data_IF_305871686529
#
_entry.id   IF_305871686529
#
_cell.length_a   1.000
_cell.length_b   1.000
_cell.length_c   1.000
_cell.angle_alpha   90.00
_cell.angle_beta   90.00
_cell.angle_gamma   90.00
#
_symmetry.space_group_name_H-M   'P 1'
#
loop_
_entity.id
_entity.type
_entity.pdbx_description
1 polymer ?
#
# COMPACT_ATOMS: atom_id res chain seq x y z
N UNK A 1 -6.78 2.00 10.15
CA UNK A 1 -6.20 0.68 10.13
C UNK A 1 -7.12 -0.45 10.07
N UNK A 2 -8.38 -0.98 10.55
CA UNK A 2 -9.24 -2.04 10.54
C UNK A 2 -10.10 -1.86 9.18
N UNK A 3 -10.26 -0.66 9.17
CA UNK A 3 -11.21 -0.59 7.63
C UNK A 3 -10.10 -1.13 6.84
N UNK A 4 -9.21 -0.91 6.41
CA UNK A 4 -8.03 -0.72 5.52
C UNK A 4 -7.55 -2.43 5.44
N UNK A 5 -7.92 -3.50 6.19
CA UNK A 5 -7.58 -4.40 6.28
C UNK A 5 -9.15 -5.45 6.08
N UNK A 6 -10.57 -4.58 5.69
CA UNK A 6 -11.58 -5.19 5.59
C UNK A 6 -12.45 -5.62 6.88
N UNK A 7 -11.55 -5.13 8.16
CA UNK A 7 -11.80 -6.27 9.32
C UNK A 7 -12.62 -5.43 10.72
N UNK A 8 -13.17 -4.03 10.27
CA UNK A 8 -13.82 -3.24 10.89
C UNK A 8 -15.22 -3.70 11.30
N UNK A 9 -15.34 -3.72 12.79
CA UNK A 9 -16.77 -4.09 13.36
C UNK A 9 -17.33 -2.90 13.74
N UNK A 10 -16.76 -1.69 14.21
CA UNK A 10 -17.82 -0.14 14.46
C UNK A 10 -18.86 0.39 13.24
N UNK A 11 -18.43 0.08 12.21
CA UNK A 11 -19.32 0.45 11.00
C UNK A 11 -19.09 1.93 11.13
N UNK A 12 -20.23 2.86 11.20
CA UNK A 12 -19.88 4.34 11.33
C UNK A 12 -20.01 4.69 12.37
N UNK A 13 -19.76 4.14 13.41
CA UNK A 13 -19.70 4.53 15.02
C UNK A 13 -18.04 4.49 15.19
N UNK A 14 -17.16 4.29 14.12
CA UNK A 14 -15.53 3.80 13.82
C UNK A 14 -15.06 5.34 14.28
N UNK A 15 -14.48 5.96 14.71
CA UNK A 15 -13.89 7.25 15.14
C UNK A 15 -12.35 7.07 14.18
N UNK A 16 -12.26 6.37 13.61
CA UNK A 16 -11.54 6.48 12.29
C UNK A 16 -11.90 6.70 10.75
N UNK A 17 -11.42 7.32 9.93
CA UNK A 17 -11.56 7.55 8.80
C UNK A 17 -11.88 6.61 8.06
N UNK A 18 -13.24 5.64 7.30
CA UNK A 18 -13.55 4.74 6.54
C UNK A 18 -13.35 5.06 4.85
N UNK A 19 -12.35 6.11 4.36
CA UNK A 19 -12.21 5.86 3.28
C UNK A 19 -10.81 6.54 2.86
N UNK A 20 -10.08 6.35 1.75
CA UNK A 20 -9.43 6.28 0.95
C UNK A 20 -8.36 8.13 0.97
N UNK A 21 -6.82 7.60 1.40
CA UNK A 21 -6.41 9.04 1.47
C UNK A 21 -6.49 9.74 0.31
N UNK A 22 -7.01 11.26 -0.08
CA UNK A 22 -7.10 11.61 -1.18
C UNK A 22 -5.40 13.18 -0.56
N UNK A 23 -5.54 14.02 -1.17
CA UNK A 23 -4.07 14.74 -1.29
C UNK A 23 -4.46 15.93 0.06
N UNK A 24 -5.65 15.91 0.32
CA UNK A 24 -5.66 17.00 1.83
C UNK A 24 -5.17 16.18 3.01
N UNK A 25 -5.67 15.11 3.01
CA UNK A 25 -5.27 13.71 3.81
C UNK A 25 -3.54 13.66 4.18
N UNK A 26 -3.29 13.58 2.78
CA UNK A 26 -1.65 13.29 2.71
C UNK A 26 -1.23 14.40 2.85
N UNK A 27 -0.90 15.59 2.35
CA UNK A 27 -1.05 16.93 2.98
C UNK A 27 -0.54 17.34 4.37
N UNK A 28 -1.62 16.98 5.19
CA UNK A 28 -1.45 16.64 6.39
C UNK A 28 -0.69 15.89 7.27
N UNK A 29 -0.84 14.89 6.95
CA UNK A 29 0.22 13.68 6.90
C UNK A 29 1.65 14.08 7.65
N UNK A 30 1.87 14.20 8.70
CA UNK A 30 3.86 14.27 9.16
C UNK A 30 4.47 13.23 9.16
N UNK A 31 5.78 13.43 8.36
CA UNK A 31 6.35 12.46 7.66
C UNK A 31 6.71 11.54 9.30
N UNK A 32 6.69 11.92 10.45
CA UNK A 32 6.70 10.94 11.68
C UNK A 32 5.88 9.74 11.90
N UNK A 33 4.79 10.40 10.86
CA UNK A 33 3.64 9.27 11.22
C UNK A 33 3.26 8.40 9.97
N UNK A 34 2.64 7.60 10.62
CA UNK A 34 1.92 6.51 8.76
C UNK A 34 0.27 7.20 8.94
N UNK A 35 -0.12 6.99 7.62
CA UNK A 35 -1.36 7.24 7.80
C UNK A 35 -2.49 6.89 8.64
N UNK A 36 -2.01 6.03 9.59
CA UNK A 36 -2.54 5.20 10.44
C UNK A 36 -2.98 5.72 11.95
N UNK A 37 -1.75 6.98 11.85
CA UNK A 37 -1.51 7.39 13.30
C UNK A 37 -0.06 6.81 14.12
N UNK A 38 0.32 5.81 13.16
CA UNK A 38 1.64 4.59 13.89
C UNK A 38 3.02 5.74 13.94
N UNK A 39 4.03 5.24 14.94
CA UNK A 39 5.19 5.93 14.62
C UNK A 39 6.17 5.43 13.89
N UNK A 40 6.62 5.91 13.04
CA UNK A 40 7.49 5.77 12.24
C UNK A 40 8.96 5.16 12.45
N UNK A 41 9.58 4.83 11.87
CA UNK A 41 11.63 4.93 12.74
C UNK A 41 11.68 5.59 12.07
N UNK A 42 13.51 5.53 12.56
CA UNK A 42 14.46 6.27 11.73
C UNK A 42 14.98 5.83 10.59
N UNK A 43 15.33 4.57 11.29
CA UNK A 43 15.91 3.27 9.70
C UNK A 43 14.66 2.70 9.35
N UNK A 44 14.59 1.94 8.12
CA UNK A 44 14.13 0.62 7.84
C UNK A 44 14.30 -0.78 8.79
N UNK A 45 13.74 -1.33 8.77
CA UNK A 45 14.21 -2.37 9.39
C UNK A 45 14.21 -3.47 8.43
N UNK A 46 15.57 -4.16 8.87
CA UNK A 46 15.90 -5.25 7.95
C UNK A 46 15.05 -6.47 7.05
N UNK A 47 14.01 -6.38 7.35
CA UNK A 47 13.31 -7.36 6.68
C UNK A 47 12.13 -6.35 5.59
N UNK A 48 12.64 -4.82 5.43
CA UNK A 48 11.54 -3.87 5.11
C UNK A 48 10.13 -3.93 5.28
N UNK A 49 9.98 -4.38 6.67
CA UNK A 49 8.49 -4.48 6.61
C UNK A 49 7.89 -3.59 8.15
N UNK A 50 7.09 -3.15 8.70
CA UNK A 50 6.07 -2.40 9.10
C UNK A 50 5.95 -0.75 8.50
N UNK A 51 6.10 0.04 9.48
CA UNK A 51 5.90 1.30 8.90
C UNK A 51 6.38 2.30 8.38
N UNK A 52 7.88 1.95 8.56
CA UNK A 52 8.94 2.50 7.47
C UNK A 52 9.44 3.59 7.92
N UNK A 53 10.15 4.11 7.14
CA UNK A 53 11.58 5.23 7.56
C UNK A 53 10.93 6.83 7.57
N UNK A 54 10.83 7.73 8.74
CA UNK A 54 10.91 9.08 8.15
C UNK A 54 11.61 10.07 7.55
N UNK A 55 13.29 9.65 7.99
CA UNK A 55 14.37 9.73 7.33
C UNK A 55 14.19 9.46 5.69
N UNK A 56 13.43 8.46 4.91
CA UNK A 56 13.70 7.71 3.70
C UNK A 56 12.28 7.42 3.95
N UNK A 57 10.85 8.60 3.61
CA UNK A 57 10.28 7.76 2.67
C UNK A 57 10.34 7.73 1.52
N UNK A 58 9.38 6.37 1.75
CA UNK A 58 9.23 6.07 0.33
C UNK A 58 7.82 5.61 0.01
N UNK A 59 7.30 5.72 -1.28
CA UNK A 59 6.21 5.79 -2.04
C UNK A 59 5.27 4.31 -2.79
N UNK A 60 7.02 3.84 -2.98
CA UNK A 60 7.29 2.18 -3.49
C UNK A 60 6.93 1.03 -2.61
N UNK A 61 5.93 0.49 -3.46
CA UNK A 61 5.80 -0.82 -2.43
C UNK A 61 6.50 -2.04 -3.18
N UNK A 62 7.14 -3.04 -2.51
CA UNK A 62 7.31 -4.63 -2.75
C UNK A 62 6.21 -4.97 -2.39
N UNK A 63 6.16 -6.14 -3.71
CA UNK A 63 4.94 -7.23 -4.29
C UNK A 63 5.91 -8.47 -4.43
N UNK A 64 5.82 -9.39 -3.56
CA UNK A 64 6.33 -10.52 -3.86
C UNK A 64 5.08 -11.59 -4.07
N UNK A 65 5.67 -13.09 -3.81
CA UNK A 65 4.82 -14.04 -4.18
C UNK A 65 3.28 -14.16 -5.21
N UNK A 66 3.71 -13.39 -6.26
CA UNK A 66 3.00 -13.04 -7.68
C UNK A 66 3.54 -14.32 -8.45
N UNK A 67 2.54 -14.65 -9.47
CA UNK A 67 3.10 -15.73 -10.61
C UNK A 67 4.08 -15.29 -11.60
N UNK A 68 4.65 -15.77 -12.34
CA UNK A 68 5.34 -15.61 -13.20
C UNK A 68 4.88 -14.38 -14.47
N UNK A 69 5.55 -13.51 -14.94
CA UNK A 69 5.08 -11.95 -15.71
C UNK A 69 4.30 -12.90 -17.04
N UNK A 70 2.92 -12.18 -16.72
CA UNK A 70 2.33 -12.32 -17.60
C UNK A 70 1.80 -11.06 -17.41
N UNK A 71 0.25 -10.71 -18.96
CA UNK A 71 -0.02 -9.63 -18.74
C UNK A 71 -0.97 -9.24 -18.27
N UNK A 72 -2.10 -10.34 -17.93
CA UNK A 72 -2.85 -10.16 -17.04
C UNK A 72 -2.47 -10.17 -15.49
N UNK A 73 -1.35 -10.70 -15.12
CA UNK A 73 -0.67 -10.52 -13.77
C UNK A 73 -0.50 -9.01 -13.28
N UNK A 74 0.09 -8.42 -14.50
CA UNK A 74 0.50 -6.93 -14.83
C UNK A 74 -0.87 -6.27 -14.30
N UNK A 75 -1.62 -6.73 -15.27
CA UNK A 75 -3.32 -6.08 -15.21
C UNK A 75 -4.06 -6.44 -13.96
N UNK A 76 -3.58 -7.08 -13.31
CA UNK A 76 -4.48 -7.66 -11.94
C UNK A 76 -3.82 -6.67 -11.13
N UNK A 77 -2.49 -6.55 -10.75
CA UNK A 77 -1.53 -5.77 -9.98
C UNK A 77 -2.46 -3.99 -10.10
N UNK A 78 -2.15 -3.51 -11.42
CA UNK A 78 -2.90 -2.11 -11.72
C UNK A 78 -4.26 -2.02 -11.18
N UNK A 79 -5.08 -3.00 -12.05
CA UNK A 79 -6.26 -2.91 -11.21
C UNK A 79 -6.60 -3.06 -9.69
N UNK A 80 -6.04 -4.00 -9.01
CA UNK A 80 -6.35 -4.22 -7.26
C UNK A 80 -5.66 -2.70 -6.88
N UNK A 81 -4.34 -2.32 -6.92
CA UNK A 81 -3.42 -1.91 -5.78
C UNK A 81 -3.86 -0.34 -6.82
N UNK A 82 -4.77 -0.32 -7.82
CA UNK A 82 -5.39 1.23 -8.20
C UNK A 82 -6.20 1.34 -7.51
N UNK A 83 -7.09 0.56 -7.18
CA UNK A 83 -8.28 0.72 -5.99
C UNK A 83 -7.94 1.64 -4.87
N UNK A 84 -6.90 2.20 -4.26
CA UNK A 84 -6.24 2.98 -3.00
C UNK A 84 -5.48 3.95 -3.72
N UNK A 85 -5.17 4.19 -4.73
CA UNK A 85 -5.11 5.68 -5.42
C UNK A 85 -4.46 5.55 -6.77
N UNK A 86 -3.88 7.11 -6.84
CA UNK A 86 -3.52 7.23 -8.12
C UNK A 86 -2.00 6.00 -8.56
N UNK A 87 -1.50 5.29 -8.99
CA UNK A 87 -0.06 4.43 -9.40
C UNK A 87 0.39 5.63 -10.03
N UNK A 88 1.72 5.43 -10.19
CA UNK A 88 2.91 6.36 -10.63
C UNK A 88 3.83 5.55 -11.55
N UNK A 89 4.05 4.13 -10.95
CA UNK A 89 4.40 3.16 -12.20
C UNK A 89 3.96 1.86 -11.46
N UNK A 90 4.35 0.80 -12.36
CA UNK A 90 4.31 -0.67 -11.97
C UNK A 90 5.04 -1.12 -12.88
N UNK A 91 6.30 -1.99 -11.76
CA UNK A 91 7.07 -2.82 -12.08
C UNK A 91 7.18 -4.04 -12.16
N UNK A 92 7.08 -5.08 -13.22
CA UNK A 92 6.67 -6.65 -12.91
C UNK A 92 8.46 -6.92 -12.87
N UNK A 93 8.78 -7.12 -12.07
CA UNK A 93 10.37 -8.33 -12.31
C UNK A 93 9.73 -9.87 -12.80
N UNK A 94 10.45 -9.99 -14.50
CA UNK A 94 9.51 -11.19 -15.18
C UNK A 94 9.90 -12.11 -14.54
N UNK A 95 11.26 -12.74 -14.33
CA UNK A 95 11.68 -13.91 -13.45
C UNK A 95 11.84 -14.11 -11.85
N UNK A 96 11.43 -13.10 -11.47
CA UNK A 96 11.46 -12.94 -9.98
C UNK A 96 10.11 -13.13 -9.31
N UNK A 97 9.08 -13.23 -9.75
CA UNK A 97 7.67 -13.49 -9.33
C UNK A 97 7.61 -12.49 -8.48
N UNK A 98 7.92 -11.06 -8.68
CA UNK A 98 7.46 -9.83 -7.63
C UNK A 98 7.27 -8.52 -8.81
N UNK A 99 6.78 -7.27 -8.04
CA UNK A 99 6.51 -6.02 -8.90
C UNK A 99 6.88 -5.23 -7.51
N UNK A 100 7.27 -4.12 -8.52
CA UNK A 100 7.64 -2.81 -7.74
C UNK A 100 6.40 -1.75 -7.96
N UNK A 101 5.50 -1.50 -6.75
CA UNK A 101 4.20 -0.45 -6.87
C UNK A 101 4.30 0.81 -6.39
N UNK A 102 4.55 1.83 -7.56
CA UNK A 102 4.89 3.01 -6.71
C UNK A 102 3.29 3.67 -6.95
N UNK A 103 2.94 4.47 -5.87
CA UNK A 103 2.00 5.54 -5.76
C UNK A 103 2.67 7.14 -6.07
N UNK A 104 1.63 7.87 -6.11
CA UNK A 104 1.68 9.41 -6.24
C UNK A 104 2.04 9.93 -4.70
N UNK A 105 1.24 9.59 -3.87
CA UNK A 105 0.89 10.12 -2.72
C UNK A 105 1.52 8.68 -1.63
N UNK A 106 1.93 9.07 -0.93
CA UNK A 106 2.46 8.08 0.30
C UNK A 106 1.58 7.40 0.79
N UNK A 107 0.67 8.65 1.57
CA UNK A 107 -0.29 7.85 1.99
C UNK A 107 -1.26 6.61 1.56
N UNK A 108 -0.99 6.79 0.11
CA UNK A 108 -1.78 5.38 -0.74
C UNK A 108 -0.72 4.18 -0.63
N UNK A 109 0.62 4.27 -0.34
CA UNK A 109 0.90 3.27 -0.42
C UNK A 109 1.20 2.23 1.12
N UNK A 110 1.22 3.73 1.75
CA UNK A 110 1.05 3.24 3.43
C UNK A 110 -0.45 2.35 3.74
N UNK A 111 -1.58 2.59 3.09
CA UNK A 111 -2.62 2.33 2.85
C UNK A 111 -2.83 0.97 2.26
N UNK A 112 -2.37 1.26 0.67
CA UNK A 112 -2.35 -0.43 0.25
C UNK A 112 -1.59 -1.55 0.79
N UNK A 113 -0.48 -1.21 1.52
CA UNK A 113 0.49 -1.87 1.92
C UNK A 113 -0.43 -2.74 3.31
N UNK A 114 -1.34 -2.27 3.96
CA UNK A 114 -2.08 -2.69 5.03
C UNK A 114 -3.33 -3.09 4.56
N UNK A 115 -3.43 -2.91 3.72
CA UNK A 115 -5.17 -3.34 2.92
C UNK A 115 -4.65 -4.36 2.51
N UNK A 116 -3.25 -4.71 1.31
CA UNK A 116 -2.98 -6.11 0.58
C UNK A 116 -1.87 -6.79 1.05
N UNK A 117 -1.45 -7.07 2.35
CA UNK A 117 -0.80 -8.02 2.83
C UNK A 117 -1.94 -9.05 3.30
N UNK A 118 -1.08 -10.08 2.74
CA UNK A 118 -1.93 -11.62 3.30
C UNK A 118 -2.89 -11.75 2.15
N UNK A 119 -3.45 -11.08 0.90
CA UNK A 119 -4.08 -11.11 0.23
C UNK A 119 -3.93 -11.51 -1.12
N UNK A 120 -4.73 -12.13 -1.90
CA UNK A 120 -4.64 -13.06 -3.08
C UNK A 120 -4.66 -11.63 -4.04
N UNK A 121 -3.91 -12.00 -4.91
CA UNK A 121 -4.57 -10.91 -6.48
C UNK A 121 -5.23 -12.07 -7.03
N UNK A 122 -6.14 -11.30 -7.79
CA UNK A 122 -7.39 -12.50 -8.67
C UNK A 122 -7.40 -12.06 -9.70
N UNK A 123 -6.70 -13.43 -10.33
CA UNK A 123 -6.23 -13.49 -12.27
C UNK A 123 -7.57 -13.57 -12.99
N UNK A 124 -7.85 -12.79 -14.09
CA UNK A 124 -9.09 -13.27 -14.51
C UNK A 124 -10.28 -12.98 -14.56
N UNK A 125 -11.16 -12.01 -15.12
CA UNK A 125 -12.12 -11.05 -14.89
C UNK A 125 -13.05 -11.37 -16.62
#
# INVERSE_FOLDING_TARGET
LHFARGACSKGAECQFLHRLPDEKIAACCPLTNDIFGRDRHRDHKSDMGGVGSFEKPSQTLYVGGLPGYTKEAEDAVRREFGEFGKLERVYYLKDKGCCFVRYKLRACAEFAKEAMIGQHLTLGS
#
